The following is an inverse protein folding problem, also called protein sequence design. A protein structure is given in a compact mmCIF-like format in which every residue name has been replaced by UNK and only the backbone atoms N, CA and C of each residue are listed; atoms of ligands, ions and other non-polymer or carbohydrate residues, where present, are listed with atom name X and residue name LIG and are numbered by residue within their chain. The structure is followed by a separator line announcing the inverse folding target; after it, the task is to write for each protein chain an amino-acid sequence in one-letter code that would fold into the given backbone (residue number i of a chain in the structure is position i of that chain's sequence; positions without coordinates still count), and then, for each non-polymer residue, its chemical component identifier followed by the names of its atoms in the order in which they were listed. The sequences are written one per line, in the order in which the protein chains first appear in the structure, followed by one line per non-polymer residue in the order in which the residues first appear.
data_IF_262159258927
#
_entry.id   IF_262159258927
#
_cell.length_a   1.000
_cell.length_b   1.000
_cell.length_c   1.000
_cell.angle_alpha   90.00
_cell.angle_beta   90.00
_cell.angle_gamma   90.00
#
_symmetry.space_group_name_H-M   'P 1'
#
loop_
_entity.id
_entity.type
_entity.pdbx_description
1 polymer ?
#
# COMPACT_ATOMS: atom_id res chain seq x y z
N UNK A 1 -8.67 2.98 -1.94
CA UNK A 1 -8.03 2.05 -2.57
C UNK A 1 -6.61 1.97 -2.19
N UNK A 2 -6.02 0.83 -2.63
CA UNK A 2 -4.72 0.50 -1.98
C UNK A 2 -4.05 1.28 -3.13
N UNK A 3 -2.86 2.11 -3.03
CA UNK A 3 -1.79 1.99 -4.34
C UNK A 3 -0.49 2.15 -3.16
N UNK A 4 0.98 2.48 -4.31
CA UNK A 4 2.23 2.50 -3.93
C UNK A 4 1.66 3.68 -2.98
N UNK A 5 0.94 4.85 -2.77
CA UNK A 5 0.69 5.84 -1.76
C UNK A 5 0.95 5.46 -0.36
N UNK A 6 -0.25 4.45 0.28
CA UNK A 6 -0.77 4.26 1.09
C UNK A 6 -0.30 2.74 1.67
N UNK A 7 0.53 1.93 0.79
CA UNK A 7 0.95 0.69 0.89
C UNK A 7 1.49 0.17 2.47
N UNK A 8 2.18 1.15 3.14
CA UNK A 8 2.80 1.21 4.27
C UNK A 8 2.25 1.56 5.16
N UNK A 9 0.61 2.36 5.14
CA UNK A 9 0.28 2.72 6.18
C UNK A 9 -1.34 2.20 6.52
N UNK A 10 -2.19 1.37 5.36
CA UNK A 10 -3.18 1.28 5.07
C UNK A 10 -3.29 0.33 6.20
N UNK A 11 -2.64 -0.86 7.12
CA UNK A 11 -2.47 -1.64 8.37
C UNK A 11 -2.58 -0.63 9.74
N UNK A 12 -1.99 0.32 9.74
CA UNK A 12 -2.30 0.92 10.62
C UNK A 12 -3.04 1.67 10.74
N UNK A 13 -3.87 2.08 9.63
CA UNK A 13 -5.31 2.83 9.48
C UNK A 13 -6.17 2.36 10.06
N UNK A 14 -6.01 1.52 9.41
CA UNK A 14 -7.30 0.09 9.75
C UNK A 14 -7.24 -0.23 11.34
N UNK A 15 -6.04 -0.64 11.66
CA UNK A 15 -5.83 -0.83 13.03
C UNK A 15 -6.77 0.38 14.45
N UNK A 16 -5.94 1.61 13.75
CA UNK A 16 -6.78 3.22 14.21
C UNK A 16 -8.30 3.10 14.34
N UNK A 17 -8.69 2.82 12.89
CA UNK A 17 -10.01 2.95 13.06
C UNK A 17 -10.82 1.65 14.04
N UNK A 18 -10.68 0.46 13.63
CA UNK A 18 -11.27 -0.50 14.73
C UNK A 18 -10.98 -0.36 15.95
N UNK A 19 -9.72 0.38 17.07
CA UNK A 19 -9.72 0.46 18.09
C UNK A 19 -10.67 2.42 18.77
N UNK A 20 -10.69 3.14 17.37
CA UNK A 20 -11.68 4.17 17.72
C UNK A 20 -12.85 3.44 17.63
N UNK A 21 -13.36 2.11 17.32
CA UNK A 21 -14.77 1.87 17.22
C UNK A 21 -15.27 2.44 16.09
N UNK A 22 -14.70 3.24 15.36
CA UNK A 22 -15.67 3.62 13.79
C UNK A 22 -15.77 2.45 12.61
N UNK A 23 -15.15 1.45 12.70
CA UNK A 23 -15.38 0.26 11.47
C UNK A 23 -16.38 -0.25 12.16
N UNK A 24 -17.38 -1.06 11.24
CA UNK A 24 -17.71 -2.36 11.60
C UNK A 24 -17.54 -3.25 10.46
N UNK A 25 -17.76 -4.87 11.20
CA UNK A 25 -16.08 -5.40 10.66
C UNK A 25 -16.77 -5.84 8.89
N UNK A 26 -17.91 -5.08 8.56
CA UNK A 26 -18.83 -5.76 6.80
C UNK A 26 -17.87 -4.12 6.49
N UNK A 27 -17.66 -3.03 7.01
CA UNK A 27 -17.63 -1.47 6.27
C UNK A 27 -16.04 -1.59 5.76
N UNK A 28 -15.00 -2.58 5.74
CA UNK A 28 -14.20 -2.75 5.51
C UNK A 28 -13.75 -3.30 4.06
N UNK A 29 -13.11 -2.81 2.79
CA UNK A 29 -13.28 -3.00 1.50
C UNK A 29 -11.80 -3.07 0.95
N UNK A 30 -10.48 -3.40 0.77
CA UNK A 30 -9.42 -3.19 -0.54
C UNK A 30 -10.02 -3.37 -1.93
N UNK A 31 -9.84 -2.35 -1.97
CA UNK A 31 -10.05 -1.80 -3.45
C UNK A 31 -8.46 -1.56 -4.27
N UNK A 32 -7.98 -2.47 -5.05
CA UNK A 32 -6.39 -2.20 -5.52
C UNK A 32 -6.36 -1.61 -6.60
N UNK A 33 -5.70 -0.27 -6.84
CA UNK A 33 -5.70 0.33 -7.78
C UNK A 33 -5.08 -0.22 -9.01
N UNK A 34 -5.93 -0.19 -10.15
CA UNK A 34 -5.33 -0.21 -11.37
C UNK A 34 -4.61 0.25 -12.10
N UNK A 35 -5.49 1.91 -11.98
CA UNK A 35 -4.72 2.65 -12.92
C UNK A 35 -4.62 3.85 -12.56
N UNK A 36 -3.22 4.67 -12.68
CA UNK A 36 -2.36 4.04 -13.48
C UNK A 36 -1.79 3.30 -13.11
N UNK A 37 -0.55 2.58 -14.09
CA UNK A 37 -0.41 1.50 -13.92
C UNK A 37 1.29 1.53 -12.84
N UNK A 38 1.48 2.99 -13.16
CA UNK A 38 3.01 3.14 -11.92
C UNK A 38 2.58 3.52 -10.85
N UNK A 39 1.39 3.72 -10.27
CA UNK A 39 1.12 3.52 -8.78
C UNK A 39 0.28 2.55 -8.28
N UNK A 40 0.66 1.12 -8.99
CA UNK A 40 0.01 0.11 -8.42
C UNK A 40 1.03 -0.46 -7.68
N UNK A 41 0.48 -1.54 -6.69
CA UNK A 41 1.21 -1.79 -5.57
C UNK A 41 2.24 -3.04 -5.98
N UNK A 42 2.24 -3.69 -7.21
CA UNK A 42 3.37 -4.48 -7.71
C UNK A 42 4.47 -3.78 -8.28
N UNK A 43 4.11 -1.99 -8.41
CA UNK A 43 5.43 -1.67 -9.02
C UNK A 43 6.52 -1.61 -7.69
N UNK A 44 6.14 -1.65 -6.67
CA UNK A 44 7.49 -1.77 -5.62
C UNK A 44 8.46 -2.90 -6.06
N UNK A 45 9.49 -1.97 -5.16
CA UNK A 45 10.65 -3.12 -5.49
C UNK A 45 10.73 -4.08 -4.25
N UNK A 46 11.39 -5.45 -4.71
CA UNK A 46 11.58 -6.28 -4.16
C UNK A 46 11.63 -6.31 -2.37
N UNK A 47 12.80 -5.55 -2.29
CA UNK A 47 12.86 -5.13 -0.85
C UNK A 47 11.97 -4.45 -0.14
N UNK A 48 11.33 -3.56 -0.88
CA UNK A 48 9.70 -2.49 -0.31
C UNK A 48 8.53 -3.49 0.13
N UNK A 49 8.16 -4.74 -1.16
CA UNK A 49 7.34 -5.41 -1.10
C UNK A 49 7.92 -6.05 0.13
N UNK A 50 8.72 -7.04 0.59
CA UNK A 50 9.25 -7.70 1.82
C UNK A 50 8.75 -6.72 2.70
N UNK A 51 9.21 -5.63 2.85
CA UNK A 51 8.47 -5.04 4.08
C UNK A 51 7.10 -4.85 4.17
N UNK A 52 6.44 -4.48 3.28
CA UNK A 52 4.83 -4.15 3.00
C UNK A 52 4.59 -5.52 3.41
N UNK A 53 4.64 -6.66 2.74
CA UNK A 53 4.67 -8.55 3.60
C UNK A 53 4.72 -8.32 4.90
N UNK A 54 5.50 -8.40 5.34
CA UNK A 54 5.59 -7.93 7.16
C UNK A 54 5.04 -7.32 7.87
N UNK A 55 4.41 -6.19 7.42
CA UNK A 55 3.47 -5.22 7.85
C UNK A 55 2.25 -5.28 7.93
N UNK A 56 1.35 -6.36 6.29
CA UNK A 56 0.59 -6.85 6.23
C UNK A 56 0.48 -8.68 7.49
N UNK A 57 1.06 -9.32 7.17
CA UNK A 57 1.26 -10.59 8.07
C UNK A 57 0.79 -10.22 9.58
N UNK A 58 1.48 -8.87 10.15
CA UNK A 58 1.57 -8.72 11.22
C UNK A 58 -0.12 -8.67 11.89
N UNK A 59 -0.51 -7.55 10.92
CA UNK A 59 -2.08 -7.01 11.25
C UNK A 59 -2.97 -7.69 10.69
N UNK A 60 -2.78 -8.73 9.82
CA UNK A 60 -3.34 -10.08 10.02
C UNK A 60 -3.59 -11.08 11.25
N UNK A 61 -2.48 -10.86 11.52
CA UNK A 61 -2.17 -12.06 13.19
C UNK A 61 -2.96 -11.15 14.19
N UNK A 62 -2.78 -9.57 14.15
CA UNK A 62 -3.83 -9.13 14.80
C UNK A 62 -5.30 -9.24 15.01
N UNK A 63 -5.41 -8.91 13.59
CA UNK A 63 -7.17 -9.29 13.58
C UNK A 63 -7.27 -10.92 13.53
N UNK A 64 -6.78 -11.91 13.69
CA UNK A 64 -7.18 -13.13 13.55
C UNK A 64 -7.81 -13.22 15.14
N UNK A 65 -7.51 -12.53 15.78
CA UNK A 65 -7.95 -13.04 17.39
C UNK A 65 -9.26 -12.25 17.03
N UNK A 66 -9.78 -11.24 16.09
CA UNK A 66 -11.11 -10.52 16.22
C UNK A 66 -11.72 -11.29 15.06
N UNK A 67 -11.84 -12.32 15.47
CA UNK A 67 -13.51 -13.36 14.35
C UNK A 67 -14.28 -12.56 13.23
N UNK A 68 -14.54 -11.41 13.83
CA UNK A 68 -15.55 -10.19 13.85
C UNK A 68 -15.05 -9.70 11.77
N UNK A 69 -13.57 -9.97 11.59
CA UNK A 69 -12.73 -9.35 10.68
C UNK A 69 -11.91 -9.80 9.32
N UNK A 70 -13.03 -11.37 9.25
CA UNK A 70 -12.25 -12.11 8.10
C UNK A 70 -12.78 -11.54 7.06
N UNK A 71 -13.36 -10.74 6.24
CA UNK A 71 -13.43 -10.08 5.03
C UNK A 71 -11.79 -8.97 4.69
N UNK A 72 -11.98 -8.46 6.07
CA UNK A 72 -10.55 -7.40 6.29
C UNK A 72 -9.06 -8.18 5.84
N UNK A 73 -9.28 -9.46 6.48
CA UNK A 73 -8.12 -10.42 6.20
C UNK A 73 -7.66 -10.99 4.88
N UNK A 74 -8.98 -11.04 4.26
CA UNK A 74 -9.18 -11.91 3.18
C UNK A 74 -9.04 -10.88 1.84
N UNK A 75 -9.08 -9.65 2.28
CA UNK A 75 -8.70 -8.63 1.95
C UNK A 75 -7.07 -7.71 1.97
N UNK A 76 -6.57 -8.08 3.15
CA UNK A 76 -5.02 -7.91 3.11
C UNK A 76 -3.96 -9.15 2.01
N UNK A 77 -4.92 -10.56 2.53
CA UNK A 77 -4.12 -11.95 1.50
C UNK A 77 -4.34 -11.70 -0.16
N UNK A 78 -5.65 -10.66 -0.32
CA UNK A 78 -5.44 -10.64 -1.92
C UNK A 78 -4.61 -9.36 -2.19
N UNK A 79 -4.14 -8.37 -1.62
CA UNK A 79 -3.22 -7.73 -1.75
C UNK A 79 -1.91 -8.37 -1.71
N UNK A 80 -1.34 -9.08 -0.99
CA UNK A 80 -0.37 -9.35 -0.87
C UNK A 80 -0.24 -10.19 -1.78
N UNK A 81 -0.95 -11.05 -2.61
CA UNK A 81 -0.85 -11.82 -3.60
C UNK A 81 -0.62 -11.57 -4.69
N UNK A 82 -1.63 -10.14 -4.95
CA UNK A 82 -1.12 -9.23 -6.10
C UNK A 82 -0.25 -8.57 -6.11
N UNK A 83 0.36 -8.02 -5.22
CA UNK A 83 1.52 -7.62 -5.27
C UNK A 83 2.93 -8.68 -5.70
N UNK A 84 3.28 -9.70 -5.02
CA UNK A 84 3.56 -10.96 -4.93
C UNK A 84 3.33 -11.44 -7.04
N UNK A 85 2.75 -11.45 -7.00
CA UNK A 85 2.01 -12.27 -8.42
C UNK A 85 2.71 -11.79 -9.81
N UNK A 86 2.75 -10.31 -9.71
CA UNK A 86 3.81 -9.92 -10.73
C UNK A 86 4.82 -8.48 -10.45
N UNK A 87 6.07 -8.49 -11.55
CA UNK A 87 6.75 -7.69 -10.60
C UNK A 87 6.61 -6.91 -11.76
N UNK A 88 6.26 -5.46 -11.54
CA UNK A 88 5.99 -4.08 -12.27
C UNK A 88 7.05 -3.26 -12.03
N UNK A 89 8.42 -3.69 -11.08
CA UNK A 89 9.38 -2.37 -10.62
C UNK A 89 10.28 -2.18 -11.65
N UNK A 90 9.93 -2.41 -13.14
CA UNK A 90 10.00 -1.75 -14.51
C UNK A 90 9.45 -0.46 -14.49
N UNK A 91 8.37 0.17 -13.65
CA UNK A 91 7.42 1.03 -14.08
C UNK A 91 7.88 2.30 -13.19
N UNK A 92 8.82 1.90 -12.42
CA UNK A 92 9.44 3.06 -12.01
C UNK A 92 10.01 4.23 -12.28
N UNK A 93 10.86 4.23 -13.10
CA UNK A 93 11.38 5.51 -13.72
C UNK A 93 9.65 6.06 -14.09
N UNK A 94 9.14 5.61 -15.47
CA UNK A 94 7.75 6.07 -15.12
C UNK A 94 7.02 6.63 -14.45
N UNK A 95 7.00 6.29 -12.91
CA UNK A 95 6.38 6.66 -11.64
C UNK A 95 6.83 7.87 -11.50
N UNK A 96 8.32 7.85 -11.51
CA UNK A 96 8.81 9.01 -11.16
C UNK A 96 8.90 10.00 -12.11
N UNK A 97 9.34 10.17 -12.83
CA UNK A 97 8.98 11.49 -13.92
C UNK A 97 7.15 11.74 -13.71
N UNK A 98 6.02 10.90 -13.35
CA UNK A 98 5.35 11.28 -13.07
C UNK A 98 4.75 11.79 -11.92
N UNK A 99 5.18 11.97 -11.04
CA UNK A 99 5.94 12.45 -9.84
C UNK A 99 6.22 13.73 -9.54
N UNK A 100 7.22 13.28 -10.38
CA UNK A 100 7.81 15.11 -10.66
C UNK A 100 7.19 16.14 -11.11
N UNK A 101 6.63 15.73 -12.37
CA UNK A 101 5.25 16.53 -12.75
C UNK A 101 4.32 17.17 -11.84
N UNK A 102 3.83 15.89 -11.33
CA UNK A 102 2.72 16.15 -10.16
C UNK A 102 3.96 17.37 -9.29
N UNK A 103 4.61 17.24 -8.70
CA UNK A 103 5.39 17.41 -7.51
C UNK A 103 5.48 19.26 -8.04
N UNK A 104 6.21 19.34 -9.31
CA UNK A 104 5.83 21.10 -10.07
C UNK A 104 4.93 21.44 -10.24
N UNK A 105 3.91 20.56 -10.27
CA UNK A 105 2.07 21.63 -10.50
C UNK A 105 1.99 21.93 -9.09
N UNK A 106 2.14 21.46 -8.53
CA UNK A 106 1.83 21.66 -7.11
C UNK A 106 2.79 22.53 -5.76
N UNK A 107 3.99 22.56 -6.37
CA UNK A 107 4.91 22.91 -5.64
C UNK A 107 4.87 22.18 -4.30
N UNK A 108 4.61 21.11 -4.15
CA UNK A 108 5.24 19.85 -3.22
C UNK A 108 6.35 19.18 -3.36
N UNK A 109 6.56 18.47 -2.41
CA UNK A 109 7.46 16.91 -2.68
C UNK A 109 6.85 15.50 -2.25
N UNK A 110 6.80 15.21 -3.28
CA UNK A 110 6.04 13.40 -2.91
C UNK A 110 6.38 12.88 -1.74
N UNK A 111 7.80 12.49 -2.10
CA UNK A 111 9.54 11.87 -0.97
C UNK A 111 9.18 12.66 0.40
N UNK A 112 8.83 14.16 0.65
CA UNK A 112 9.30 14.38 1.89
C UNK A 112 7.54 14.05 2.56
N UNK A 113 6.34 13.85 1.57
CA UNK A 113 5.15 13.54 2.05
C UNK A 113 5.23 12.38 2.73
N UNK A 114 6.00 11.14 1.83
CA UNK A 114 5.87 9.92 1.97
C UNK A 114 7.51 9.38 2.30
N UNK A 115 7.87 9.91 3.47
CA UNK A 115 9.56 9.43 3.03
C UNK A 115 9.58 8.02 3.23
N UNK A 116 8.88 7.14 3.75
CA UNK A 116 9.11 5.50 3.43
C UNK A 116 9.06 5.11 1.96
N UNK A 117 8.43 5.48 1.13
CA UNK A 117 8.97 5.54 -0.38
C UNK A 117 9.98 6.25 -0.73
N UNK A 118 11.24 6.89 -0.47
CA UNK A 118 12.32 7.37 -1.09
C UNK A 118 13.29 6.53 -1.45
N UNK A 119 13.17 5.28 -1.38
CA UNK A 119 14.21 4.20 -1.50
C UNK A 119 13.74 3.76 -2.99
N UNK A 120 12.20 3.79 -3.63
CA UNK A 120 11.89 3.72 -4.79
C UNK A 120 13.06 4.25 -5.40
N UNK A 121 13.56 5.55 -5.47
CA UNK A 121 14.56 6.25 -6.59
C UNK A 121 15.70 5.59 -6.77
N UNK A 122 16.61 4.65 -5.83
CA UNK A 122 17.44 3.89 -6.23
C UNK A 122 17.11 2.63 -6.94
N UNK A 123 15.90 2.58 -7.53
CA UNK A 123 15.53 1.69 -8.10
C UNK A 123 15.51 2.19 -9.65
N UNK A 124 15.05 3.46 -9.42
CA UNK A 124 15.12 3.88 -11.09
C UNK A 124 16.05 4.37 -11.47
#
# INVERSE_FOLDING_TARGET
TLSIMNSYHIPEFHREWIELGLLEPMDWNINILQSPEYFRIDVLPEVMKQEVLALYSEHINWLEDKDRFKRAINGFKSAMNYMTGTDNSSLIPDLIKNLDKLDNLRKENFFEIFPELQRIKEHG
#
